data_IF_336479292477
#
_entry.id   IF_336479292477
#
_cell.length_a   1.000
_cell.length_b   1.000
_cell.length_c   1.000
_cell.angle_alpha   90.00
_cell.angle_beta   90.00
_cell.angle_gamma   90.00
#
_symmetry.space_group_name_H-M   'P 1'
#
loop_
_entity.id
_entity.type
_entity.pdbx_description
1 polymer ?
#
# COMPACT_ATOMS: atom_id res chain seq x y z
N UNK A 1 42.22 -26.98 116.84
CA UNK A 1 42.94 -26.30 116.68
C UNK A 1 44.01 -26.65 115.85
N UNK A 2 44.25 -26.06 114.53
CA UNK A 2 44.88 -25.82 113.42
C UNK A 2 45.47 -24.97 113.23
N UNK A 3 46.86 -24.98 113.07
CA UNK A 3 47.81 -23.58 113.01
C UNK A 3 47.88 -23.00 111.11
N UNK A 4 48.30 -21.54 112.14
CA UNK A 4 48.38 -20.70 110.58
C UNK A 4 49.92 -20.39 109.83
N UNK A 5 50.05 -20.05 108.60
CA UNK A 5 51.16 -19.58 108.26
C UNK A 5 52.52 -20.17 108.22
N UNK A 6 53.36 -20.11 107.19
CA UNK A 6 53.10 -18.66 106.28
C UNK A 6 54.23 -18.57 104.73
N UNK A 7 54.32 -17.86 104.13
CA UNK A 7 55.05 -17.05 102.75
C UNK A 7 54.55 -17.74 101.80
N UNK A 8 53.55 -16.84 101.02
CA UNK A 8 53.56 -15.83 100.13
C UNK A 8 54.79 -14.39 100.57
N UNK A 9 55.23 -15.32 99.55
CA UNK A 9 56.24 -14.52 98.79
C UNK A 9 57.22 -15.09 97.64
N UNK A 10 56.67 -16.17 96.87
CA UNK A 10 57.09 -16.90 95.59
C UNK A 10 56.38 -16.57 94.24
N UNK A 11 55.40 -16.04 94.09
CA UNK A 11 54.43 -15.70 93.32
C UNK A 11 54.31 -13.86 92.78
N UNK A 12 55.63 -13.27 93.37
CA UNK A 12 55.70 -11.63 92.88
C UNK A 12 56.73 -11.40 92.40
N UNK A 13 58.26 -12.57 92.13
CA UNK A 13 59.17 -12.23 91.06
C UNK A 13 58.81 -13.00 89.65
N UNK A 14 58.31 -13.83 89.48
CA UNK A 14 58.34 -13.78 88.02
C UNK A 14 57.09 -13.19 87.36
N UNK A 15 56.73 -11.79 87.72
CA UNK A 15 56.06 -11.28 87.38
C UNK A 15 57.05 -10.21 86.38
N UNK A 16 58.47 -10.00 86.22
CA UNK A 16 58.99 -8.88 85.26
C UNK A 16 59.66 -9.07 84.65
N UNK A 17 59.74 -10.59 84.10
CA UNK A 17 60.33 -10.74 83.08
C UNK A 17 59.76 -11.52 81.91
N UNK A 18 58.54 -11.63 81.94
CA UNK A 18 57.78 -11.59 80.44
C UNK A 18 56.81 -10.71 79.35
N UNK A 19 57.71 -9.04 79.89
CA UNK A 19 57.62 -7.83 79.11
C UNK A 19 57.59 -7.59 78.10
N UNK A 20 58.26 -8.48 77.00
CA UNK A 20 58.98 -7.95 76.10
C UNK A 20 59.47 -9.00 75.03
N UNK A 21 58.33 -10.01 74.75
CA UNK A 21 58.58 -10.60 73.59
C UNK A 21 56.84 -11.02 72.76
N UNK A 22 57.03 -10.80 71.63
CA UNK A 22 55.80 -11.17 70.46
C UNK A 22 54.33 -10.90 70.31
N UNK A 23 54.45 -9.28 70.15
CA UNK A 23 53.28 -9.18 69.57
C UNK A 23 53.00 -9.34 67.37
N UNK A 24 54.36 -10.69 67.68
CA UNK A 24 54.11 -10.64 66.27
C UNK A 24 54.05 -11.79 66.09
N UNK A 25 52.90 -12.95 66.93
CA UNK A 25 52.63 -14.32 66.68
C UNK A 25 51.76 -14.53 66.94
N UNK A 26 50.28 -13.60 66.72
CA UNK A 26 49.13 -13.54 66.74
C UNK A 26 48.50 -13.65 64.98
N UNK A 27 49.13 -12.75 64.11
CA UNK A 27 49.20 -12.79 63.06
C UNK A 27 48.83 -14.15 62.06
N UNK A 28 49.04 -15.76 62.96
CA UNK A 28 49.02 -16.85 61.94
C UNK A 28 47.42 -17.67 62.13
N UNK A 29 46.73 -17.33 62.99
CA UNK A 29 45.32 -18.17 63.30
C UNK A 29 44.30 -17.09 62.56
N UNK A 30 44.07 -16.42 61.83
CA UNK A 30 42.79 -15.62 61.64
C UNK A 30 42.81 -15.79 60.26
N UNK A 31 43.58 -16.90 59.49
CA UNK A 31 43.06 -17.14 57.85
C UNK A 31 42.56 -18.66 57.59
N UNK A 32 41.62 -18.54 58.04
CA UNK A 32 40.40 -19.79 57.41
C UNK A 32 39.17 -19.63 57.99
N UNK A 33 38.88 -18.87 57.41
CA UNK A 33 37.41 -18.65 57.79
C UNK A 33 36.95 -17.90 56.37
N UNK A 34 36.44 -18.56 55.43
CA UNK A 34 35.97 -18.00 54.06
C UNK A 34 34.52 -17.33 54.23
N UNK A 35 34.48 -16.20 53.40
CA UNK A 35 33.33 -15.64 53.51
C UNK A 35 32.30 -16.38 52.72
N UNK A 36 31.17 -16.68 53.75
CA UNK A 36 30.14 -17.22 53.19
C UNK A 36 29.62 -16.50 51.34
N UNK A 37 30.05 -17.08 50.70
CA UNK A 37 29.76 -16.28 49.40
C UNK A 37 28.21 -15.79 49.63
N UNK A 38 27.52 -14.78 49.38
CA UNK A 38 26.24 -14.16 49.31
C UNK A 38 25.23 -15.64 48.60
N UNK A 39 24.29 -15.39 48.63
CA UNK A 39 23.26 -16.36 47.92
C UNK A 39 23.11 -16.08 46.78
N UNK A 40 23.51 -16.89 45.34
CA UNK A 40 23.33 -16.14 44.32
C UNK A 40 22.16 -15.88 44.29
N UNK A 41 22.20 -14.55 43.41
CA UNK A 41 21.23 -13.37 42.98
C UNK A 41 19.97 -14.56 42.56
N UNK A 42 18.55 -14.68 43.34
CA UNK A 42 17.72 -15.46 42.28
C UNK A 42 17.70 -15.43 41.01
N UNK A 43 17.34 -16.60 40.24
CA UNK A 43 17.81 -16.68 38.92
C UNK A 43 16.56 -16.03 38.28
N UNK A 44 16.41 -15.23 37.28
CA UNK A 44 15.51 -14.69 36.78
C UNK A 44 14.51 -15.61 36.23
N UNK A 45 13.09 -15.13 37.03
CA UNK A 45 12.01 -16.51 36.27
C UNK A 45 12.42 -16.74 35.06
N UNK A 46 12.31 -17.67 34.57
CA UNK A 46 12.54 -18.17 33.17
C UNK A 46 11.37 -17.44 32.47
N UNK A 47 11.95 -16.43 30.88
CA UNK A 47 11.25 -16.00 30.50
C UNK A 47 10.26 -16.92 29.96
N UNK A 48 8.98 -15.93 30.47
CA UNK A 48 7.39 -16.27 30.20
C UNK A 48 7.68 -16.40 28.16
N UNK A 49 7.33 -17.77 28.06
CA UNK A 49 7.44 -17.61 26.67
C UNK A 49 5.83 -17.48 26.55
N UNK A 50 5.58 -16.75 25.74
CA UNK A 50 3.90 -16.25 25.90
C UNK A 50 3.51 -17.45 24.97
N UNK A 51 3.18 -18.39 25.48
CA UNK A 51 2.56 -19.72 25.03
C UNK A 51 0.86 -19.14 24.14
N UNK A 52 0.80 -17.98 24.11
CA UNK A 52 -0.48 -17.65 23.61
C UNK A 52 -0.28 -17.84 22.08
N UNK A 53 -1.36 -18.57 21.16
CA UNK A 53 -1.32 -18.82 19.79
C UNK A 53 -1.85 -17.19 19.30
N UNK A 54 -0.99 -16.31 18.51
CA UNK A 54 -1.72 -14.97 17.52
C UNK A 54 -2.42 -15.19 17.21
N UNK A 55 -3.38 -14.80 17.11
CA UNK A 55 -5.23 -14.31 16.43
C UNK A 55 -4.66 -13.41 14.99
N UNK A 56 -5.93 -13.99 14.04
CA UNK A 56 -5.74 -12.50 12.85
C UNK A 56 -5.82 -11.35 13.62
N UNK A 57 -5.53 -10.37 12.76
CA UNK A 57 -5.85 -8.90 12.96
C UNK A 57 -6.91 -8.79 12.65
N UNK A 58 -7.89 -7.69 13.29
CA UNK A 58 -9.26 -7.13 13.11
C UNK A 58 -10.57 -7.73 12.68
N UNK A 59 -10.00 -9.25 13.57
CA UNK A 59 -11.26 -9.87 13.39
C UNK A 59 -11.21 -10.95 12.29
N UNK A 60 -9.84 -10.73 10.89
CA UNK A 60 -10.10 -12.03 10.09
C UNK A 60 -10.70 -13.09 10.58
N UNK A 61 -10.74 -13.61 9.31
CA UNK A 61 -10.34 -15.61 9.38
C UNK A 61 -9.17 -15.94 9.45
N UNK A 62 -8.48 -17.33 10.02
CA UNK A 62 -7.38 -17.47 9.96
C UNK A 62 -6.79 -18.06 8.81
N UNK A 63 -7.47 -18.32 7.95
CA UNK A 63 -7.66 -18.59 6.39
C UNK A 63 -7.33 -17.96 5.33
N UNK A 64 -7.36 -16.60 5.73
CA UNK A 64 -7.44 -15.54 4.41
C UNK A 64 -6.66 -15.69 3.43
N UNK A 65 -6.31 -15.94 2.32
CA UNK A 65 -5.34 -15.50 1.41
C UNK A 65 -5.50 -13.86 1.05
N UNK A 66 -4.12 -13.80 1.27
CA UNK A 66 -3.59 -11.78 1.15
C UNK A 66 -3.17 -12.42 -0.65
N UNK A 67 -3.05 -10.86 -1.14
CA UNK A 67 -2.67 -10.83 -2.41
C UNK A 67 -0.79 -10.72 -2.43
N UNK A 68 -0.21 -11.26 -3.78
CA UNK A 68 1.15 -10.92 -4.20
C UNK A 68 1.69 -9.73 -3.20
N UNK A 69 2.80 -9.03 -3.48
CA UNK A 69 3.20 -8.18 -3.55
C UNK A 69 4.50 -7.89 -4.72
N UNK A 70 3.95 -7.13 -5.53
CA UNK A 70 4.82 -6.29 -6.38
C UNK A 70 5.09 -4.99 -6.40
N UNK A 71 6.72 -4.64 -6.07
CA UNK A 71 6.52 -2.97 -6.16
C UNK A 71 6.69 -2.78 -4.62
N UNK A 72 6.88 -3.14 -3.76
CA UNK A 72 6.64 -2.99 -2.18
C UNK A 72 5.39 -3.07 -1.48
N UNK A 73 4.30 -3.24 -2.85
CA UNK A 73 3.13 -2.81 -2.41
C UNK A 73 2.10 -4.23 -2.34
N UNK A 74 0.69 -4.36 -2.37
CA UNK A 74 0.19 -5.53 -2.26
C UNK A 74 -0.84 -5.55 -3.38
N UNK A 75 -1.05 -6.57 -4.05
CA UNK A 75 -1.88 -6.11 -5.90
C UNK A 75 -3.06 -6.37 -5.49
N UNK A 76 -3.43 -4.85 -5.53
CA UNK A 76 -4.78 -4.42 -6.26
C UNK A 76 -5.75 -4.54 -6.94
N UNK A 77 -6.82 -4.43 -7.28
CA UNK A 77 -7.65 -3.91 -8.59
C UNK A 77 -7.60 -2.57 -8.89
N UNK A 78 -7.21 -1.73 -8.24
CA UNK A 78 -6.96 -0.44 -8.26
C UNK A 78 -5.25 -0.08 -8.74
N UNK A 79 -4.39 -1.02 -9.05
CA UNK A 79 -2.93 -0.96 -9.64
C UNK A 79 -3.07 -0.01 -11.44
N UNK A 80 -2.18 0.61 -11.23
CA UNK A 80 -1.65 1.25 -12.84
C UNK A 80 -3.25 2.12 -13.24
N UNK A 81 -3.96 2.41 -12.35
CA UNK A 81 -5.26 3.39 -12.79
C UNK A 81 -5.27 4.75 -12.48
N UNK A 82 -5.10 5.81 -13.71
CA UNK A 82 -5.28 7.08 -13.57
C UNK A 82 -6.97 7.58 -13.98
N UNK A 83 -6.47 9.22 -14.02
CA UNK A 83 -7.83 9.92 -14.60
C UNK A 83 -9.02 9.95 -14.09
N UNK A 84 -9.85 9.10 -15.35
CA UNK A 84 -11.44 8.25 -15.17
C UNK A 84 -11.37 6.92 -14.46
N UNK A 85 -10.29 6.42 -14.88
CA UNK A 85 -10.36 5.19 -14.22
C UNK A 85 -10.36 5.26 -12.31
N UNK A 86 -9.58 6.00 -12.02
CA UNK A 86 -9.30 5.96 -10.82
C UNK A 86 -10.53 6.89 -10.09
N UNK A 87 -10.92 8.04 -10.88
CA UNK A 87 -12.22 8.65 -10.63
C UNK A 87 -13.16 7.71 -10.67
N UNK A 88 -13.47 6.24 -11.22
CA UNK A 88 -14.53 6.06 -11.15
C UNK A 88 -14.39 4.50 -10.13
N UNK A 89 -13.21 4.33 -9.71
CA UNK A 89 -12.69 3.74 -7.98
C UNK A 89 -13.54 4.31 -7.21
N UNK A 90 -13.04 5.42 -7.19
CA UNK A 90 -13.29 6.15 -6.19
C UNK A 90 -14.61 6.45 -5.96
N UNK A 91 -15.18 6.81 -7.06
CA UNK A 91 -16.64 6.53 -6.85
C UNK A 91 -17.23 4.93 -6.30
N UNK A 92 -16.70 4.03 -6.48
CA UNK A 92 -17.06 2.68 -6.11
C UNK A 92 -17.10 2.32 -5.06
N UNK A 93 -15.74 2.92 -4.31
CA UNK A 93 -15.23 2.80 -2.87
C UNK A 93 -15.92 3.42 -2.04
N UNK A 94 -16.43 5.37 -1.79
CA UNK A 94 -17.69 5.83 -1.69
C UNK A 94 -18.88 5.58 -1.45
N UNK A 95 -19.39 4.39 -2.72
CA UNK A 95 -20.73 4.07 -2.54
C UNK A 95 -20.72 2.86 -1.26
N UNK A 96 -19.60 2.23 -1.40
CA UNK A 96 -19.35 1.13 -0.25
C UNK A 96 -19.17 1.92 0.60
N UNK A 97 -18.92 2.72 1.07
CA UNK A 97 -18.58 3.25 2.55
C UNK A 97 -20.18 4.06 2.89
N UNK A 98 -20.99 4.36 2.11
CA UNK A 98 -22.44 4.67 2.39
C UNK A 98 -22.99 3.69 2.33
N UNK A 99 -22.71 2.46 2.18
CA UNK A 99 -23.72 0.96 2.25
C UNK A 99 -23.27 -0.02 3.92
N UNK A 100 -22.19 0.55 4.39
CA UNK A 100 -21.62 0.12 5.03
C UNK A 100 -20.70 0.53 6.24
N UNK A 101 -20.84 1.68 6.30
CA UNK A 101 -20.45 2.48 7.07
C UNK A 101 -21.86 3.00 8.03
N UNK A 102 -21.07 3.03 9.41
CA UNK A 102 -22.21 3.03 10.47
C UNK A 102 -21.71 4.56 11.61
N UNK A 103 -21.48 5.98 10.98
CA UNK A 103 -21.13 6.89 11.36
C UNK A 103 -22.71 7.63 11.77
N UNK A 104 -22.59 8.61 12.77
CA UNK A 104 -23.32 9.31 13.36
C UNK A 104 -23.96 10.17 12.23
N UNK A 105 -25.17 10.62 12.34
CA UNK A 105 -26.11 10.64 10.79
C UNK A 105 -26.07 9.78 9.60
N UNK A 106 -25.47 9.02 9.51
CA UNK A 106 -25.05 8.64 8.19
C UNK A 106 -24.47 9.18 7.11
N UNK A 107 -23.03 9.37 7.68
CA UNK A 107 -22.28 10.88 6.95
C UNK A 107 -21.95 10.41 5.92
N UNK A 108 -21.45 9.14 5.60
CA UNK A 108 -20.62 8.12 4.19
C UNK A 108 -21.90 8.31 3.13
N UNK A 109 -23.23 8.02 3.50
CA UNK A 109 -24.33 7.96 2.98
C UNK A 109 -24.60 9.35 2.63
N UNK A 110 -24.80 10.35 3.49
CA UNK A 110 -24.84 12.21 2.88
C UNK A 110 -24.13 12.69 1.90
N UNK A 111 -22.99 12.39 2.20
CA UNK A 111 -21.71 12.85 1.14
C UNK A 111 -21.77 12.07 0.26
N UNK A 112 -22.16 10.79 -0.24
CA UNK A 112 -22.00 10.35 -1.38
C UNK A 112 -23.38 10.98 -2.00
N UNK A 113 -24.62 11.25 -1.71
CA UNK A 113 -25.62 11.18 -2.16
C UNK A 113 -25.26 12.77 -2.86
N UNK A 114 -24.83 13.56 -2.26
CA UNK A 114 -24.13 15.15 -2.27
C UNK A 114 -23.44 15.01 -2.94
N UNK A 115 -22.41 13.98 -3.19
CA UNK A 115 -21.23 13.99 -4.60
C UNK A 115 -21.50 13.47 -6.06
N UNK A 116 -22.80 12.63 -5.95
CA UNK A 116 -23.88 12.27 -7.27
C UNK A 116 -24.16 13.68 -7.72
N UNK A 117 -25.07 14.35 -6.55
CA UNK A 117 -25.87 15.78 -6.97
C UNK A 117 -24.60 16.91 -7.61
N UNK A 118 -23.51 17.06 -6.67
CA UNK A 118 -22.98 18.40 -7.35
C UNK A 118 -21.79 17.87 -8.68
N UNK A 119 -21.62 16.88 -8.60
CA UNK A 119 -20.35 16.36 -9.48
C UNK A 119 -20.74 15.45 -10.75
N UNK A 120 -22.37 14.65 -10.99
CA UNK A 120 -23.00 14.25 -11.44
C UNK A 120 -22.65 14.18 -12.85
N UNK A 121 -22.08 15.22 -13.73
CA UNK A 121 -21.52 15.58 -14.62
C UNK A 121 -20.51 14.85 -15.26
N UNK A 122 -19.56 15.43 -14.60
CA UNK A 122 -18.00 14.61 -14.27
C UNK A 122 -17.65 13.01 -13.72
N UNK A 123 -18.63 12.64 -13.02
CA UNK A 123 -19.10 11.19 -12.71
C UNK A 123 -19.08 10.21 -13.90
N UNK A 124 -20.16 10.91 -15.01
CA UNK A 124 -20.90 10.24 -16.19
C UNK A 124 -19.76 10.39 -16.75
N UNK A 125 -19.15 11.50 -17.47
CA UNK A 125 -17.80 11.16 -18.34
C UNK A 125 -16.95 10.94 -17.88
N UNK A 126 -16.34 10.31 -16.54
CA UNK A 126 -15.69 9.15 -16.60
C UNK A 126 -16.38 8.00 -16.48
N UNK A 127 -17.64 7.53 -16.01
CA UNK A 127 -17.87 6.40 -16.62
C UNK A 127 -18.15 6.11 -17.72
N UNK A 128 -18.31 6.86 -19.06
CA UNK A 128 -18.17 6.71 -20.19
C UNK A 128 -16.72 6.72 -20.93
N UNK A 129 -15.94 7.15 -20.37
CA UNK A 129 -14.35 7.01 -20.07
C UNK A 129 -14.40 6.07 -20.14
N UNK A 130 -14.38 5.04 -19.24
CA UNK A 130 -14.28 3.88 -19.11
C UNK A 130 -14.67 2.80 -19.86
N UNK A 131 -15.61 3.15 -20.28
CA UNK A 131 -16.43 2.60 -21.18
C UNK A 131 -15.99 2.66 -22.64
N UNK A 132 -15.74 3.66 -22.84
CA UNK A 132 -14.91 3.42 -23.93
C UNK A 132 -13.25 2.72 -23.90
N UNK A 133 -12.61 3.17 -22.69
CA UNK A 133 -10.99 2.24 -22.67
C UNK A 133 -11.30 0.60 -22.47
N UNK A 134 -12.82 0.11 -22.35
CA UNK A 134 -12.69 -1.19 -22.30
C UNK A 134 -13.01 -1.83 -23.38
N UNK A 135 -14.01 -1.02 -24.25
CA UNK A 135 -14.46 -1.33 -26.10
C UNK A 135 -13.18 -1.15 -26.81
N UNK A 136 -12.26 -0.17 -26.57
CA UNK A 136 -11.15 -0.20 -27.03
C UNK A 136 -10.04 -1.17 -27.21
N UNK A 137 -9.55 -2.09 -25.84
CA UNK A 137 -8.61 -2.33 -25.30
C UNK A 137 -9.62 -4.24 -25.43
N UNK A 138 -11.07 -4.42 -25.65
CA UNK A 138 -11.68 -6.08 -26.31
C UNK A 138 -12.61 -6.19 -26.77
N UNK A 139 -12.89 -5.09 -27.34
CA UNK A 139 -14.00 -4.98 -28.56
C UNK A 139 -15.61 -5.84 -27.77
N UNK A 140 -16.00 -6.33 -28.53
CA UNK A 140 -16.87 -7.24 -28.13
C UNK A 140 -17.05 -7.74 -26.31
N UNK A 141 -16.36 -8.18 -25.72
CA UNK A 141 -15.97 -8.38 -25.07
C UNK A 141 -15.64 -7.70 -23.78
N UNK A 142 -15.31 -6.21 -23.94
CA UNK A 142 -15.31 -5.32 -22.78
C UNK A 142 -16.16 -5.02 -21.83
N UNK A 143 -17.50 -5.25 -22.47
CA UNK A 143 -18.95 -5.26 -21.29
C UNK A 143 -18.41 -5.84 -20.13
N UNK A 144 -18.32 -7.66 -20.52
CA UNK A 144 -18.02 -8.36 -19.64
C UNK A 144 -16.96 -8.20 -18.61
N UNK A 145 -15.64 -7.77 -19.56
CA UNK A 145 -14.25 -7.46 -18.86
C UNK A 145 -14.58 -6.40 -17.99
N UNK A 146 -15.11 -5.30 -18.24
CA UNK A 146 -15.58 -4.22 -17.31
C UNK A 146 -16.79 -4.65 -15.92
N UNK A 147 -17.35 -5.20 -16.07
CA UNK A 147 -18.58 -5.87 -15.08
C UNK A 147 -17.43 -6.79 -14.28
N UNK A 148 -16.50 -7.71 -14.56
CA UNK A 148 -15.42 -8.15 -13.68
C UNK A 148 -14.65 -7.47 -13.38
N UNK A 149 -14.04 -6.50 -13.29
CA UNK A 149 -13.04 -5.76 -12.85
C UNK A 149 -14.07 -4.81 -11.51
N UNK A 150 -15.18 -4.09 -11.79
CA UNK A 150 -16.13 -3.71 -11.03
C UNK A 150 -16.73 -4.53 -9.81
N UNK A 151 -17.01 -5.78 -10.04
CA UNK A 151 -17.28 -7.16 -9.18
C UNK A 151 -15.96 -6.92 -8.01
N UNK A 152 -14.70 -7.09 -8.65
CA UNK A 152 -13.70 -7.09 -8.15
C UNK A 152 -13.08 -6.02 -6.87
N UNK A 153 -13.22 -4.97 -7.30
CA UNK A 153 -13.35 -3.52 -7.25
C UNK A 153 -14.18 -3.62 -5.83
N UNK A 154 -15.62 -3.67 -6.38
CA UNK A 154 -16.23 -3.78 -5.13
C UNK A 154 -15.69 -4.51 -3.75
N UNK A 155 -15.79 -6.22 -3.82
CA UNK A 155 -15.28 -7.19 -3.02
C UNK A 155 -14.11 -6.60 -2.53
N UNK A 156 -13.34 -5.76 -2.84
CA UNK A 156 -12.08 -5.31 -2.66
C UNK A 156 -12.40 -4.35 -1.33
N UNK A 157 -12.95 -3.24 -1.70
CA UNK A 157 -13.54 -2.13 -0.74
C UNK A 157 -14.20 -3.20 0.42
N UNK A 158 -14.90 -4.05 -0.16
CA UNK A 158 -16.51 -4.41 1.01
C UNK A 158 -15.62 -5.45 1.55
N UNK A 159 -14.17 -5.35 2.10
CA UNK A 159 -13.26 -6.36 3.05
C UNK A 159 -13.82 -6.29 4.63
N UNK A 160 -14.77 -6.98 5.07
CA UNK A 160 -15.26 -6.31 6.60
C UNK A 160 -14.26 -6.39 7.84
N UNK A 161 -12.85 -7.09 7.66
CA UNK A 161 -12.22 -6.98 8.70
C UNK A 161 -11.62 -5.12 8.54
N UNK A 162 -11.35 -4.52 7.47
CA UNK A 162 -11.05 -3.48 7.30
C UNK A 162 -11.72 -2.05 7.48
N UNK A 163 -13.19 -2.49 7.77
CA UNK A 163 -14.40 -1.24 7.31
C UNK A 163 -14.19 -0.37 8.78
N UNK A 164 -13.65 -1.12 9.87
CA UNK A 164 -13.43 0.02 11.24
C UNK A 164 -12.15 0.80 10.71
N UNK A 165 -11.33 0.67 10.18
CA UNK A 165 -10.37 1.89 9.35
C UNK A 165 -10.69 2.54 8.35
N UNK A 166 -11.34 1.66 7.12
CA UNK A 166 -11.70 2.37 5.72
C UNK A 166 -12.70 3.33 6.58
N UNK A 167 -13.76 3.34 6.70
CA UNK A 167 -14.96 4.01 7.10
C UNK A 167 -14.37 6.35 7.60
N UNK A 168 -13.51 5.72 8.39
CA UNK A 168 -13.19 7.27 8.92
C UNK A 168 -12.63 8.48 7.39
N UNK A 169 -11.54 7.19 6.84
CA UNK A 169 -10.78 7.47 5.43
C UNK A 169 -11.87 7.99 4.39
N UNK A 170 -12.79 7.01 4.30
CA UNK A 170 -13.87 7.47 3.08
C UNK A 170 -14.49 8.42 3.72
N UNK A 171 -14.79 8.88 4.50
CA UNK A 171 -15.81 10.14 4.99
C UNK A 171 -14.32 11.47 5.02
N UNK A 172 -13.19 11.38 5.11
CA UNK A 172 -12.68 12.41 5.06
C UNK A 172 -12.30 13.09 3.23
N UNK A 173 -12.20 11.75 2.53
CA UNK A 173 -11.79 11.87 0.97
C UNK A 173 -13.45 11.99 0.45
N UNK A 174 -14.65 11.93 0.87
CA UNK A 174 -15.61 12.53 0.68
C UNK A 174 -16.19 13.60 0.87
N UNK A 175 -15.67 14.17 1.96
CA UNK A 175 -15.61 15.79 2.58
C UNK A 175 -14.42 16.65 1.54
N UNK A 176 -13.48 15.74 1.23
CA UNK A 176 -12.48 16.66 0.61
C UNK A 176 -12.83 16.57 -1.16
N UNK A 177 -13.78 15.33 -1.67
CA UNK A 177 -14.21 15.91 -2.95
C UNK A 177 -15.31 17.15 -2.73
N UNK A 178 -16.24 16.95 -2.40
CA UNK A 178 -17.31 17.66 -1.86
C UNK A 178 -16.83 18.95 -1.96
N UNK A 179 -15.41 19.51 -1.01
CA UNK A 179 -15.25 20.92 -1.36
C UNK A 179 -13.91 21.32 -2.44
N UNK A 180 -14.10 20.49 -3.41
CA UNK A 180 -13.57 20.94 -4.76
C UNK A 180 -14.02 21.18 -5.68
N UNK A 181 -13.68 22.00 -6.97
CA UNK A 181 -14.33 21.94 -8.33
C UNK A 181 -14.58 21.15 -8.90
N UNK A 182 -15.46 20.72 -9.74
CA UNK A 182 -15.69 19.33 -10.25
C UNK A 182 -14.46 19.20 -11.35
N UNK A 183 -13.93 20.49 -11.49
CA UNK A 183 -12.70 20.04 -12.67
C UNK A 183 -11.16 19.71 -12.22
N UNK A 184 -11.43 19.71 -11.03
CA UNK A 184 -10.22 19.09 -9.68
C UNK A 184 -10.50 17.79 -10.05
N UNK A 185 -11.26 17.44 -9.89
CA UNK A 185 -11.12 15.50 -9.57
C UNK A 185 -10.92 14.66 -10.27
N UNK A 186 -10.42 14.88 -11.98
CA UNK A 186 -9.48 13.60 -12.05
C UNK A 186 -8.09 13.43 -11.76
N UNK A 187 -7.38 14.73 -11.26
CA UNK A 187 -6.51 15.14 -11.02
C UNK A 187 -6.06 14.82 -9.90
N UNK A 188 -6.91 14.89 -9.23
CA UNK A 188 -6.78 14.33 -7.59
C UNK A 188 -6.92 12.69 -7.41
N UNK A 189 -8.12 11.59 -8.19
CA UNK A 189 -8.63 10.99 -7.96
C UNK A 189 -7.95 9.85 -7.74
N UNK A 190 -6.06 9.87 -8.57
CA UNK A 190 -5.16 9.12 -7.79
C UNK A 190 -4.86 8.99 -6.28
N UNK A 191 -4.42 9.92 -6.43
CA UNK A 191 -4.47 10.82 -4.79
C UNK A 191 -5.58 10.28 -3.76
N UNK A 192 -7.05 10.51 -4.33
CA UNK A 192 -7.76 9.83 -3.40
C UNK A 192 -7.92 8.48 -3.16
N UNK A 193 -7.97 7.72 -4.37
CA UNK A 193 -7.42 6.63 -4.42
C UNK A 193 -6.70 5.55 -3.53
N UNK A 194 -5.83 6.60 -3.82
CA UNK A 194 -3.95 5.60 -2.75
C UNK A 194 -4.57 6.16 -1.38
N UNK A 195 -5.13 7.25 -1.16
CA UNK A 195 -5.72 7.17 0.65
C UNK A 195 -6.67 6.28 0.95
N UNK A 196 -7.76 6.00 0.17
CA UNK A 196 -8.60 5.07 -0.26
C UNK A 196 -8.13 3.80 0.11
N UNK A 197 -6.97 3.42 -0.33
CA UNK A 197 -6.85 1.94 -0.43
C UNK A 197 -5.93 1.86 1.04
N UNK A 198 -5.14 2.65 1.20
CA UNK A 198 -3.87 2.50 2.84
C UNK A 198 -4.76 1.81 3.56
N UNK A 199 -6.10 1.80 4.16
CA UNK A 199 -6.12 0.70 5.25
C UNK A 199 -6.50 -0.53 4.99
N UNK A 200 -6.60 -1.09 3.20
CA UNK A 200 -6.48 -2.50 2.90
C UNK A 200 -5.24 -2.82 2.90
N UNK A 201 -3.94 -1.97 2.21
CA UNK A 201 -2.37 -2.14 2.16
C UNK A 201 -2.29 -2.44 3.71
N UNK A 202 -2.44 -1.33 4.43
CA UNK A 202 -2.30 -1.84 6.04
C UNK A 202 -2.53 -3.42 6.73
N UNK A 203 -3.83 -3.42 6.11
CA UNK A 203 -4.48 -4.82 7.15
C UNK A 203 -3.78 -5.93 6.10
N UNK A 204 -3.56 -5.80 5.13
CA UNK A 204 -2.80 -7.11 4.21
C UNK A 204 -1.31 -7.31 4.70
N UNK A 205 -0.64 -6.17 5.30
CA UNK A 205 0.80 -5.83 6.07
C UNK A 205 0.62 -6.81 7.33
N UNK A 206 -0.28 -6.38 7.94
CA UNK A 206 -0.89 -7.22 9.53
C UNK A 206 -1.07 -8.39 9.23
N UNK A 207 -1.29 -8.76 8.42
CA UNK A 207 -2.20 -10.27 8.17
C UNK A 207 -0.67 -10.97 7.82
N UNK A 208 0.12 -10.75 7.02
CA UNK A 208 1.72 -11.13 6.90
C UNK A 208 2.04 -11.48 8.26
N UNK A 209 2.31 -10.69 8.68
CA UNK A 209 3.05 -9.97 9.55
C UNK A 209 2.26 -11.08 11.24
N UNK A 210 1.07 -11.52 11.11
CA UNK A 210 -0.07 -12.77 11.98
C UNK A 210 0.65 -13.69 11.40
N UNK A 211 0.72 -14.08 10.10
CA UNK A 211 1.45 -15.73 9.30
C UNK A 211 2.29 -15.59 9.63
N UNK A 212 3.25 -14.69 9.35
CA UNK A 212 4.76 -14.96 10.07
C UNK A 212 4.86 -15.21 11.64
N UNK A 213 4.11 -14.66 12.91
CA UNK A 213 3.72 -15.37 13.70
C UNK A 213 3.49 -16.34 14.23
N UNK A 214 2.07 -16.85 13.41
CA UNK A 214 1.73 -18.02 13.61
C UNK A 214 2.67 -19.12 13.69
N UNK A 215 3.66 -18.96 12.09
CA UNK A 215 4.41 -20.39 12.36
C UNK A 215 5.52 -20.56 12.99
N UNK A 216 6.24 -19.00 13.19
CA UNK A 216 6.74 -19.13 14.49
C UNK A 216 6.64 -19.75 15.85
N UNK A 217 4.82 -19.54 16.51
CA UNK A 217 4.23 -20.09 17.40
C UNK A 217 4.53 -21.49 16.94
N UNK A 218 3.68 -21.93 15.63
CA UNK A 218 3.88 -23.32 15.45
C UNK A 218 5.16 -24.15 15.22
N UNK A 219 5.97 -23.67 15.17
CA UNK A 219 7.27 -24.13 15.15
C UNK A 219 7.93 -24.74 16.66
N UNK A 220 7.33 -23.41 17.60
CA UNK A 220 7.71 -24.00 18.57
C UNK A 220 7.10 -24.56 20.07
N UNK A 221 5.69 -24.72 19.66
CA UNK A 221 4.63 -25.32 20.32
C UNK A 221 4.43 -26.61 19.77
N UNK A 222 4.60 -27.65 18.19
CA UNK A 222 4.35 -28.76 18.43
C UNK A 222 2.81 -29.33 18.15
N UNK A 223 2.48 -28.16 18.10
CA UNK A 223 0.55 -28.73 17.61
C UNK A 223 0.81 -29.95 16.64
N UNK A 224 -0.36 -31.20 16.67
CA UNK A 224 -0.23 -31.55 15.59
C UNK A 224 -1.09 -31.04 14.29
N UNK A 225 -0.42 -30.69 13.33
CA UNK A 225 -1.22 -29.63 12.23
C UNK A 225 -1.19 -30.31 10.83
N UNK A 226 -2.36 -31.04 10.80
CA UNK A 226 -2.75 -31.38 9.17
C UNK A 226 -2.48 -29.76 8.62
N UNK A 227 -1.36 -29.85 8.33
CA UNK A 227 -1.10 -28.95 7.01
C UNK A 227 -2.43 -28.78 5.64
N UNK A 228 -3.33 -28.17 5.81
CA UNK A 228 -3.79 -27.72 4.20
C UNK A 228 -3.01 -26.43 3.87
N UNK A 229 -2.11 -27.01 3.10
CA UNK A 229 -1.75 -26.43 2.35
C UNK A 229 -2.75 -25.39 1.47
N UNK A 230 -2.76 -24.00 1.58
CA UNK A 230 -3.74 -23.16 0.77
C UNK A 230 -3.75 -23.37 -0.59
N UNK A 231 -4.98 -23.84 -1.23
CA UNK A 231 -4.91 -24.05 -2.47
C UNK A 231 -4.97 -23.11 -3.46
N UNK A 232 -3.59 -22.54 -3.94
CA UNK A 232 -3.27 -21.63 -5.24
C UNK A 232 -4.05 -20.51 -4.29
N UNK A 233 -2.58 -19.55 -5.05
CA UNK A 233 -2.63 -17.94 -4.67
C UNK A 233 -3.73 -17.34 -5.22
N UNK A 234 -5.10 -16.52 -5.02
CA UNK A 234 -5.78 -16.10 -5.79
C UNK A 234 -5.25 -15.35 -7.05
N UNK A 235 -5.64 -15.90 -7.94
CA UNK A 235 -5.59 -14.81 -9.24
C UNK A 235 -5.82 -13.75 -8.95
N UNK A 236 -4.51 -12.74 -9.73
CA UNK A 236 -3.86 -11.68 -9.42
C UNK A 236 -5.13 -10.52 -9.98
N UNK A 237 -5.67 -9.43 -9.65
CA UNK A 237 -6.91 -8.91 -9.65
C UNK A 237 -6.86 -8.49 -11.54
N UNK A 238 -7.75 -8.82 -12.31
CA UNK A 238 -7.61 -7.86 -13.88
C UNK A 238 -6.70 -6.21 -13.39
N UNK A 239 -6.04 -6.26 -14.74
CA UNK A 239 -5.20 -4.71 -14.53
C UNK A 239 -6.92 -4.05 -15.54
N UNK A 240 -7.27 -2.90 -15.18
CA UNK A 240 -8.06 -1.98 -16.08
C UNK A 240 -6.82 -1.63 -17.14
N UNK A 241 -7.57 -1.52 -17.88
CA UNK A 241 -7.01 -0.84 -19.43
C UNK A 241 -6.99 0.56 -19.06
N UNK A 242 -5.72 1.35 -19.58
CA UNK A 242 -5.31 2.28 -20.18
C UNK A 242 -6.20 3.47 -20.50
N UNK A 243 -6.18 4.61 -20.52
CA UNK A 243 -7.54 5.98 -20.68
C UNK A 243 -6.99 5.80 -22.57
N UNK A 244 -7.92 6.03 -22.97
CA UNK A 244 -8.50 5.80 -24.80
C UNK A 244 -8.46 6.91 -24.96
N UNK A 245 -7.93 7.48 -26.40
CA UNK A 245 -8.50 8.69 -26.79
C UNK A 245 -9.35 9.17 -26.10
N UNK A 246 -10.19 10.39 -26.89
CA UNK A 246 -11.69 10.78 -26.64
C UNK A 246 -12.37 10.60 -28.23
N UNK A 247 -13.04 9.76 -28.71
CA UNK A 247 -13.86 10.05 -30.18
C UNK A 247 -13.71 11.29 -30.80
N UNK A 248 -12.59 11.21 -32.10
CA UNK A 248 -12.52 12.06 -32.34
C UNK A 248 -11.08 13.01 -32.37
N UNK A 249 -10.50 12.39 -31.80
CA UNK A 249 -9.01 12.81 -31.49
C UNK A 249 -8.38 11.69 -32.72
N UNK A 250 -8.10 12.82 -33.41
CA UNK A 250 -6.76 12.21 -34.25
C UNK A 250 -5.32 12.73 -34.19
N UNK A 251 -4.65 12.28 -33.66
CA UNK A 251 -3.01 12.97 -33.20
C UNK A 251 -3.00 13.16 -34.46
N UNK A 252 -2.90 14.93 -34.36
CA UNK A 252 -2.07 15.75 -35.67
C UNK A 252 -1.07 15.84 -35.39
N UNK A 253 -0.24 14.79 -36.05
CA UNK A 253 1.55 14.48 -36.51
C UNK A 253 2.60 15.37 -36.38
N UNK A 254 1.43 16.81 -37.09
CA UNK A 254 2.28 18.17 -36.82
C UNK A 254 2.61 18.63 -35.49
N UNK A 255 2.12 18.24 -34.43
CA UNK A 255 2.36 19.22 -33.43
C UNK A 255 3.63 18.39 -32.43
N UNK A 256 3.94 17.45 -32.52
CA UNK A 256 5.34 16.69 -31.86
C UNK A 256 6.26 16.27 -32.42
N UNK A 257 6.99 17.19 -34.13
CA UNK A 257 7.85 16.78 -35.04
C UNK A 257 8.26 18.25 -34.98
N UNK A 258 7.16 19.25 -35.30
CA UNK A 258 7.27 20.27 -35.58
C UNK A 258 8.03 21.29 -34.66
N UNK A 259 7.31 20.92 -33.22
CA UNK A 259 8.17 22.19 -31.81
C UNK A 259 9.65 21.42 -31.77
N UNK A 260 10.00 20.41 -32.41
CA UNK A 260 11.71 19.61 -31.91
C UNK A 260 12.05 19.84 -33.30
N UNK A 261 11.96 20.40 -34.04
CA UNK A 261 13.11 21.14 -35.41
C UNK A 261 13.84 22.49 -35.34
N UNK A 262 15.32 21.78 -35.34
CA UNK A 262 16.33 22.94 -35.29
C UNK A 262 15.62 24.54 -36.15
N UNK A 263 15.74 25.67 -36.30
CA UNK A 263 15.58 26.75 -36.72
C UNK A 263 16.27 26.67 -38.12
N UNK A 264 16.04 26.64 -39.45
CA UNK A 264 16.64 26.58 -40.32
C UNK A 264 17.93 27.76 -40.26
N UNK A 265 18.59 27.23 -40.68
CA UNK A 265 19.83 28.14 -40.36
C UNK A 265 19.88 29.72 -41.39
N UNK A 266 20.43 30.22 -40.45
CA UNK A 266 19.84 32.02 -41.71
C UNK A 266 20.59 32.35 -42.91
N UNK A 267 19.12 32.31 -43.96
CA UNK A 267 19.93 32.68 -45.33
C UNK A 267 20.40 33.95 -45.27
N UNK A 268 21.37 34.00 -45.97
CA UNK A 268 22.28 34.93 -45.99
C UNK A 268 21.36 35.77 -47.37
N UNK A 269 21.75 37.25 -47.15
CA UNK A 269 20.98 38.31 -48.53
C UNK A 269 21.22 37.82 -49.89
N UNK A 270 19.95 37.87 -50.23
CA UNK A 270 19.60 37.34 -51.44
C UNK A 270 20.29 38.48 -52.82
N UNK A 271 20.39 38.06 -53.86
CA UNK A 271 20.99 38.39 -54.96
C UNK A 271 20.10 37.71 -55.81
N UNK A 272 19.59 38.92 -56.54
CA UNK A 272 18.55 38.76 -58.13
C UNK A 272 19.86 38.75 -59.20
N UNK A 273 19.17 37.83 -59.95
CA UNK A 273 18.88 37.93 -61.15
C UNK A 273 18.37 36.87 -62.23
N UNK A 274 17.51 36.61 -63.30
CA UNK A 274 17.13 37.77 -63.93
C UNK A 274 15.96 36.65 -65.13
N UNK A 275 15.19 37.30 -65.61
CA UNK A 275 13.54 36.93 -66.28
C UNK A 275 13.94 37.18 -67.77
N UNK A 276 13.87 35.17 -68.50
CA UNK A 276 13.58 35.35 -69.80
C UNK A 276 12.35 34.31 -69.58
N UNK A 277 11.89 34.56 -71.15
CA UNK A 277 10.06 35.87 -71.73
C UNK A 277 9.53 34.55 -71.69
N UNK A 278 8.19 35.06 -72.17
CA UNK A 278 6.67 34.10 -72.39
C UNK A 278 7.17 33.55 -74.15
N UNK A 279 6.46 32.01 -74.45
CA UNK A 279 6.08 32.12 -75.66
C UNK A 279 5.20 30.74 -75.32
N UNK A 280 4.41 30.60 -76.17
CA UNK A 280 3.01 30.09 -76.91
C UNK A 280 2.80 28.72 -76.56
N UNK A 281 1.35 28.23 -76.48
CA UNK A 281 1.00 26.49 -76.31
C UNK A 281 1.11 25.63 -77.90
N UNK A 282 0.89 24.41 -77.12
CA UNK A 282 0.86 23.44 -78.22
C UNK A 282 -0.02 22.46 -77.74
N UNK A 283 -1.48 22.09 -78.23
CA UNK A 283 -2.50 21.40 -77.76
C UNK A 283 -2.41 19.71 -77.55
N UNK A 284 -3.21 18.71 -77.44
CA UNK A 284 -4.24 19.01 -76.76
C UNK A 284 -4.49 18.10 -75.69
N UNK A 285 -5.84 18.16 -75.02
CA UNK A 285 -6.29 17.40 -73.79
C UNK A 285 -6.70 15.98 -74.50
N UNK A 286 -6.65 14.80 -74.21
CA UNK A 286 -7.49 13.56 -74.29
C UNK A 286 -7.88 13.02 -72.80
N UNK A 287 -9.02 13.00 -73.27
CA UNK A 287 -10.45 12.41 -72.05
C UNK A 287 -9.94 10.87 -71.73
N UNK A 288 -9.14 10.15 -70.44
CA UNK A 288 -9.59 9.28 -70.16
C UNK A 288 -10.77 8.67 -69.29
N UNK A 289 -11.16 7.47 -69.25
CA UNK A 289 -12.37 6.86 -69.38
C UNK A 289 -12.83 7.06 -67.92
N UNK A 290 -14.24 7.60 -67.65
CA UNK A 290 -15.28 7.79 -66.12
C UNK A 290 -16.01 6.45 -65.40
N UNK A 291 -15.31 6.22 -64.43
CA UNK A 291 -15.67 4.65 -63.62
C UNK A 291 -17.12 5.02 -62.99
N UNK A 292 -17.82 4.32 -63.76
CA UNK A 292 -19.63 4.74 -63.51
C UNK A 292 -19.85 3.85 -62.01
N UNK A 293 -20.50 4.97 -61.16
CA UNK A 293 -21.34 4.63 -60.23
C UNK A 293 -22.65 3.67 -60.34
N UNK A 294 -22.96 3.07 -59.33
CA UNK A 294 -23.34 1.68 -59.21
C UNK A 294 -25.08 2.14 -58.44
N UNK A 295 -26.15 2.83 -58.99
CA UNK A 295 -26.96 2.44 -58.20
C UNK A 295 -27.63 1.61 -57.02
N UNK A 296 -28.22 2.11 -55.45
CA UNK A 296 -28.59 1.37 -54.45
C UNK A 296 -29.79 0.98 -55.24
N UNK A 297 -30.57 -0.46 -55.19
CA UNK A 297 -31.79 -0.81 -55.10
C UNK A 297 -33.27 -0.21 -54.15
N UNK A 298 -33.84 -0.23 -54.72
CA UNK A 298 -35.31 0.32 -54.03
C UNK A 298 -35.91 -0.42 -53.55
N UNK A 299 -36.61 -0.36 -52.56
CA UNK A 299 -37.73 -1.06 -51.90
C UNK A 299 -38.97 -0.72 -52.21
N UNK A 300 -39.81 -2.14 -52.97
CA UNK A 300 -41.16 -1.64 -52.95
C UNK A 300 -41.71 -3.15 -52.82
N UNK A 301 -43.04 -3.26 -51.59
CA UNK A 301 -44.09 -2.83 -51.35
C UNK A 301 -44.68 -2.45 -50.20
#
# INVERSE_FOLDING_TARGET
MTVRSPSEKLMIVLRRFYGRLSLVSLAVLAACSTPVAPPPPPTPPPPLVETVRPRPPMGAVENMSIPEIQDGKYLTPNRKVTSNTALWHVRMALNVAALSCRSPGDLARLQYNRLLHVHGPILTQANEAVDRNYKVAYGAAGFGARERLNTTVYNFFSLPPVMKSFCPVAEAVGAKLLAMPSSALLDYAPTALAELEKPFQDFYAAYADYLRRLAEWQSRFGGTVTVWAVPSPLPPPPVPPGEAPRQGFAPSVTSAIQQNLPPPPDAAPAAQPARPPAAAPTQPATSGPKLMVQPLPTNTE
#
